data_IF_827065939201
#
_entry.id   IF_827065939201
#
_cell.length_a   1.000
_cell.length_b   1.000
_cell.length_c   1.000
_cell.angle_alpha   90.00
_cell.angle_beta   90.00
_cell.angle_gamma   90.00
#
_symmetry.space_group_name_H-M   'P 1'
#
loop_
_entity.id
_entity.type
_entity.pdbx_description
1 polymer ?
#
# COMPACT_ATOMS: atom_id res chain seq x y z
N UNK A 1 -32.78 3.61 -19.83
CA UNK A 1 -32.05 2.62 -18.92
C UNK A 1 -32.09 3.15 -17.48
N UNK A 2 -32.68 2.12 -16.81
CA UNK A 2 -32.93 1.80 -15.44
C UNK A 2 -34.28 1.30 -15.18
N UNK A 3 -33.88 0.11 -14.23
CA UNK A 3 -35.34 -0.50 -13.88
C UNK A 3 -35.14 -0.54 -12.06
N UNK A 4 -35.97 -0.29 -11.63
CA UNK A 4 -35.70 -0.76 -10.04
C UNK A 4 -37.35 -0.26 -9.86
N UNK A 5 -37.79 -0.66 -8.27
CA UNK A 5 -39.05 -0.44 -7.30
C UNK A 5 -39.88 -1.73 -7.62
N UNK A 6 -40.84 -2.21 -6.64
CA UNK A 6 -40.53 -2.81 -5.96
C UNK A 6 -41.74 -3.73 -4.84
N UNK A 7 -41.31 -4.80 -4.37
CA UNK A 7 -42.14 -4.96 -2.96
C UNK A 7 -43.82 -5.43 -3.74
N UNK A 8 -44.13 -6.50 -2.85
CA UNK A 8 -45.03 -6.97 -1.50
C UNK A 8 -46.74 -6.82 -1.87
N UNK A 9 -46.87 -7.97 -1.35
CA UNK A 9 -48.37 -8.28 -0.80
C UNK A 9 -49.85 -8.08 -1.34
N UNK A 10 -49.94 -10.25 -1.69
CA UNK A 10 -51.43 -10.21 -1.28
C UNK A 10 -51.48 -11.55 -1.33
N UNK A 11 -51.20 -12.68 -0.37
CA UNK A 11 -52.31 -13.53 0.11
C UNK A 11 -51.75 -14.31 1.42
N UNK A 12 -51.81 -13.67 2.58
CA UNK A 12 -52.59 -13.90 3.95
C UNK A 12 -53.73 -13.43 3.84
N UNK A 13 -54.47 -15.20 3.61
CA UNK A 13 -55.80 -15.06 3.80
C UNK A 13 -56.25 -16.11 3.47
N UNK A 14 -56.17 -17.51 4.37
CA UNK A 14 -56.66 -18.70 4.22
C UNK A 14 -56.27 -20.00 5.31
N UNK A 15 -56.90 -20.23 5.80
CA UNK A 15 -56.74 -21.08 6.97
C UNK A 15 -56.02 -20.65 8.74
N UNK A 16 -56.84 -19.56 9.06
CA UNK A 16 -56.22 -19.33 10.68
C UNK A 16 -57.54 -20.65 11.12
N UNK A 17 -57.33 -21.84 11.83
CA UNK A 17 -58.13 -21.83 12.59
C UNK A 17 -57.88 -23.63 12.97
N UNK A 18 -56.88 -24.15 14.96
CA UNK A 18 -57.58 -24.95 15.21
C UNK A 18 -56.94 -25.98 15.26
N UNK A 19 -56.49 -27.16 16.15
CA UNK A 19 -56.70 -27.10 17.58
C UNK A 19 -55.73 -27.68 18.46
N UNK A 20 -55.83 -27.24 19.47
CA UNK A 20 -54.58 -27.53 20.73
C UNK A 20 -55.32 -28.66 21.58
N UNK A 21 -54.59 -29.14 22.03
CA UNK A 21 -54.46 -30.58 22.96
C UNK A 21 -54.40 -31.98 22.50
N UNK A 22 -53.47 -32.59 23.09
CA UNK A 22 -53.55 -34.59 23.16
C UNK A 22 -52.11 -34.17 23.90
N UNK A 23 -51.85 -34.41 25.27
CA UNK A 23 -51.20 -34.80 26.76
C UNK A 23 -50.09 -35.71 26.31
N UNK A 24 -49.41 -35.72 27.40
CA UNK A 24 -48.44 -35.68 28.66
C UNK A 24 -48.03 -37.42 28.89
N UNK A 25 -48.23 -38.16 28.22
CA UNK A 25 -48.63 -39.88 28.95
C UNK A 25 -47.98 -40.84 27.72
N UNK A 26 -47.59 -40.44 26.96
CA UNK A 26 -47.12 -41.75 26.02
C UNK A 26 -45.43 -41.97 26.18
N UNK A 27 -44.44 -40.89 26.59
CA UNK A 27 -42.83 -41.32 26.28
C UNK A 27 -42.50 -42.33 27.81
N UNK A 28 -43.82 -42.99 28.94
CA UNK A 28 -43.22 -43.69 29.61
C UNK A 28 -42.96 -45.39 29.33
N UNK A 29 -44.09 -45.63 28.31
CA UNK A 29 -44.11 -47.06 28.26
C UNK A 29 -42.82 -47.87 26.96
N UNK A 30 -42.67 -47.03 25.97
CA UNK A 30 -41.02 -47.30 24.94
C UNK A 30 -39.98 -47.92 25.99
N UNK A 31 -39.58 -46.96 26.77
CA UNK A 31 -38.53 -47.47 27.61
C UNK A 31 -38.51 -48.15 28.45
N UNK A 32 -39.49 -49.56 28.60
CA UNK A 32 -39.54 -50.53 29.96
C UNK A 32 -39.29 -51.66 28.93
N UNK A 33 -39.82 -52.16 27.60
CA UNK A 33 -39.42 -53.05 26.54
C UNK A 33 -37.90 -53.46 25.98
N UNK A 34 -37.01 -52.47 26.17
CA UNK A 34 -35.83 -53.08 25.65
C UNK A 34 -34.69 -53.11 26.66
N UNK A 35 -35.13 -53.56 27.79
CA UNK A 35 -34.01 -53.99 28.66
C UNK A 35 -34.16 -55.08 28.79
N UNK A 36 -34.78 -56.24 28.51
CA UNK A 36 -34.58 -57.91 28.46
C UNK A 36 -34.09 -58.30 27.56
N UNK A 37 -32.72 -58.44 27.42
CA UNK A 37 -31.78 -59.44 26.45
C UNK A 37 -31.08 -58.32 26.14
N UNK A 38 -29.96 -58.60 26.64
CA UNK A 38 -28.78 -59.90 26.85
C UNK A 38 -28.16 -59.64 27.97
N UNK A 39 -28.39 -60.70 28.85
CA UNK A 39 -26.86 -61.21 29.53
C UNK A 39 -26.43 -62.64 29.12
N UNK A 40 -24.88 -62.63 29.34
CA UNK A 40 -23.64 -63.86 29.50
C UNK A 40 -23.20 -63.56 27.77
N UNK A 41 -22.13 -63.75 27.28
CA UNK A 41 -21.32 -64.69 28.11
C UNK A 41 -19.59 -64.54 27.10
N UNK A 42 -18.46 -64.05 28.23
CA UNK A 42 -17.46 -64.24 27.61
C UNK A 42 -17.12 -65.45 26.79
N UNK A 43 -17.16 -64.85 25.18
CA UNK A 43 -15.50 -65.75 23.91
C UNK A 43 -14.56 -64.89 23.91
N UNK A 44 -13.46 -65.40 24.52
CA UNK A 44 -11.75 -64.87 23.53
C UNK A 44 -12.51 -64.73 22.24
N UNK A 45 -11.87 -63.65 20.98
CA UNK A 45 -11.95 -64.32 19.37
C UNK A 45 -10.92 -63.07 19.15
N UNK A 46 -9.90 -63.69 18.61
CA UNK A 46 -7.98 -63.43 18.47
C UNK A 46 -8.59 -62.12 17.42
N UNK A 47 -7.72 -61.17 18.05
CA UNK A 47 -7.66 -60.21 16.57
C UNK A 47 -6.80 -60.45 15.75
N UNK A 48 -7.01 -61.06 14.35
CA UNK A 48 -6.99 -61.18 13.06
C UNK A 48 -6.31 -59.64 12.79
N UNK A 49 -4.95 -59.23 13.04
CA UNK A 49 -4.92 -58.19 12.44
C UNK A 49 -4.65 -58.12 10.80
N UNK A 50 -5.87 -57.18 10.12
CA UNK A 50 -5.83 -56.82 8.54
C UNK A 50 -5.67 -55.81 8.26
N UNK A 51 -4.43 -55.68 7.94
CA UNK A 51 -3.70 -54.79 7.16
C UNK A 51 -4.33 -54.12 6.33
N UNK A 52 -5.23 -53.32 6.79
CA UNK A 52 -6.09 -52.42 5.32
C UNK A 52 -5.35 -51.13 4.86
N UNK A 53 -5.15 -51.36 3.56
CA UNK A 53 -4.70 -50.14 2.74
C UNK A 53 -4.80 -49.17 3.00
N UNK A 54 -4.40 -48.04 3.25
CA UNK A 54 -4.59 -46.55 3.43
C UNK A 54 -5.50 -45.89 2.92
N UNK A 55 -6.11 -46.28 2.13
CA UNK A 55 -7.09 -45.58 0.91
C UNK A 55 -8.92 -46.30 1.40
N UNK A 56 -9.01 -47.28 2.43
CA UNK A 56 -10.25 -46.88 3.07
C UNK A 56 -10.66 -46.50 4.32
N UNK A 57 -9.81 -45.60 4.81
CA UNK A 57 -9.75 -45.07 6.34
C UNK A 57 -10.67 -43.54 5.82
N UNK A 58 -10.77 -42.94 4.43
CA UNK A 58 -10.98 -41.68 4.67
C UNK A 58 -12.59 -41.47 3.81
N UNK A 59 -13.00 -42.62 4.11
CA UNK A 59 -14.37 -42.72 3.43
C UNK A 59 -15.43 -43.20 4.83
N UNK A 60 -15.41 -43.55 5.77
CA UNK A 60 -15.62 -43.78 6.82
C UNK A 60 -17.13 -42.57 7.23
N UNK A 61 -18.52 -43.45 7.76
CA UNK A 61 -19.32 -42.52 8.22
C UNK A 61 -18.92 -41.43 9.22
N UNK A 62 -17.97 -41.73 10.40
CA UNK A 62 -17.74 -41.02 11.00
C UNK A 62 -16.93 -39.96 10.75
N UNK A 63 -15.78 -40.16 9.42
CA UNK A 63 -15.22 -38.79 8.52
C UNK A 63 -16.17 -37.89 7.92
N UNK A 64 -17.23 -38.63 7.17
CA UNK A 64 -18.13 -37.80 6.75
C UNK A 64 -18.73 -36.85 8.01
N UNK A 65 -19.30 -37.39 9.30
CA UNK A 65 -20.24 -36.72 10.48
C UNK A 65 -18.72 -35.41 10.94
N UNK A 66 -17.04 -35.73 11.17
CA UNK A 66 -16.41 -35.22 11.12
C UNK A 66 -16.33 -33.82 10.61
N UNK A 67 -16.07 -34.09 9.30
CA UNK A 67 -15.53 -33.25 8.50
C UNK A 67 -17.33 -32.30 8.21
N UNK A 68 -18.35 -32.30 8.36
CA UNK A 68 -19.61 -31.65 8.48
C UNK A 68 -19.86 -30.91 9.92
N UNK A 69 -19.17 -31.56 10.89
CA UNK A 69 -19.36 -30.75 12.24
C UNK A 69 -17.88 -29.23 12.15
N UNK A 70 -17.10 -29.71 10.75
CA UNK A 70 -16.39 -28.77 10.91
C UNK A 70 -16.77 -27.53 10.04
N UNK A 71 -17.44 -28.02 9.02
CA UNK A 71 -17.89 -27.28 7.91
C UNK A 71 -19.11 -26.23 8.79
N UNK A 72 -19.78 -26.89 9.59
CA UNK A 72 -20.78 -26.16 10.37
C UNK A 72 -19.96 -24.96 11.30
N UNK A 73 -18.70 -25.21 12.11
CA UNK A 73 -18.25 -24.73 12.42
C UNK A 73 -17.97 -23.15 11.72
N UNK A 74 -17.29 -23.79 10.56
CA UNK A 74 -17.05 -22.36 9.68
C UNK A 74 -18.32 -21.03 9.45
N UNK A 75 -19.38 -22.47 8.79
CA UNK A 75 -20.47 -21.32 8.42
C UNK A 75 -21.03 -20.90 9.42
N UNK A 76 -21.01 -21.56 11.05
CA UNK A 76 -22.45 -20.33 11.88
C UNK A 76 -21.04 -19.09 12.95
N UNK A 77 -19.69 -19.30 12.19
CA UNK A 77 -18.92 -18.71 12.82
C UNK A 77 -18.27 -17.32 12.00
N UNK A 78 -19.00 -17.34 10.74
CA UNK A 78 -18.37 -16.59 9.64
C UNK A 78 -16.83 -16.46 8.79
N UNK A 79 -16.31 -17.84 9.09
CA UNK A 79 -15.04 -17.85 9.13
C UNK A 79 -14.96 -17.84 7.48
N UNK A 80 -13.83 -17.05 7.01
CA UNK A 80 -13.48 -17.19 4.98
C UNK A 80 -13.03 -18.63 5.00
N UNK A 81 -14.00 -19.59 4.01
CA UNK A 81 -13.42 -20.82 3.71
C UNK A 81 -12.03 -20.94 3.29
N UNK A 82 -11.06 -19.82 2.79
CA UNK A 82 -9.61 -19.82 2.30
C UNK A 82 -8.82 -19.56 3.69
N UNK A 83 -9.36 -20.07 4.96
CA UNK A 83 -8.58 -20.16 6.36
C UNK A 83 -8.31 -22.02 6.44
N UNK A 84 -8.76 -22.75 5.37
CA UNK A 84 -9.14 -24.57 5.50
C UNK A 84 -7.55 -25.07 4.57
N UNK A 85 -6.93 -23.71 3.93
CA UNK A 85 -5.61 -23.73 3.25
C UNK A 85 -4.90 -23.44 3.91
N UNK A 86 -4.41 -22.29 5.04
CA UNK A 86 -3.74 -22.44 6.12
C UNK A 86 -2.77 -23.48 6.60
N UNK A 87 -1.99 -23.49 6.33
CA UNK A 87 -0.41 -24.88 7.58
C UNK A 87 -1.36 -24.86 8.72
N UNK A 88 -1.67 -23.92 9.47
CA UNK A 88 -1.87 -23.89 10.82
C UNK A 88 -3.14 -24.46 11.18
N UNK A 89 -4.28 -24.54 10.55
CA UNK A 89 -5.55 -25.42 10.13
C UNK A 89 -4.95 -26.96 10.43
N UNK A 90 -4.42 -27.01 9.48
CA UNK A 90 -4.13 -28.30 9.44
C UNK A 90 -3.70 -28.92 10.89
N UNK A 91 -2.21 -28.32 11.10
CA UNK A 91 -1.74 -28.93 12.52
C UNK A 91 -2.72 -28.21 13.33
N UNK A 92 -3.32 -27.70 13.85
CA UNK A 92 -4.92 -27.63 14.73
C UNK A 92 -5.18 -28.42 15.07
N UNK A 93 -5.71 -29.36 14.09
CA UNK A 93 -6.56 -30.68 13.85
C UNK A 93 -5.51 -31.92 13.91
N UNK A 94 -4.19 -31.99 13.35
CA UNK A 94 -3.43 -33.01 13.76
C UNK A 94 -3.30 -33.02 15.61
N UNK A 95 -2.89 -31.74 16.12
CA UNK A 95 -2.97 -31.66 17.89
C UNK A 95 -3.85 -32.07 18.43
N UNK A 96 -5.18 -31.95 17.94
CA UNK A 96 -6.87 -31.77 18.13
C UNK A 96 -7.07 -33.56 18.15
N UNK A 97 -6.62 -34.33 16.88
CA UNK A 97 -6.54 -36.00 16.96
C UNK A 97 -4.99 -36.89 18.12
N UNK A 98 -4.47 -35.76 17.77
CA UNK A 98 -3.03 -36.62 18.58
C UNK A 98 -3.63 -36.56 20.19
N UNK A 99 -3.97 -35.43 20.74
CA UNK A 99 -4.12 -35.54 22.35
C UNK A 99 -5.19 -35.37 22.23
N UNK A 100 -6.63 -35.58 22.11
CA UNK A 100 -7.53 -36.14 21.97
C UNK A 100 -7.75 -37.74 22.45
N UNK A 101 -6.86 -38.43 21.49
CA UNK A 101 -6.40 -39.87 22.02
C UNK A 101 -6.22 -40.11 22.94
N UNK A 102 -5.39 -39.47 23.86
CA UNK A 102 -4.38 -39.65 24.97
C UNK A 102 -5.33 -39.27 25.79
N UNK A 103 -5.94 -38.14 26.38
CA UNK A 103 -6.75 -37.35 27.23
C UNK A 103 -8.49 -37.84 27.48
N UNK A 104 -8.83 -38.20 26.25
CA UNK A 104 -10.14 -38.45 25.88
C UNK A 104 -11.18 -37.64 26.27
N UNK A 105 -12.00 -37.77 27.21
CA UNK A 105 -13.12 -36.87 27.76
C UNK A 105 -12.83 -35.93 28.78
N UNK A 106 -11.42 -35.83 29.17
CA UNK A 106 -10.57 -34.93 29.79
C UNK A 106 -10.78 -33.99 29.13
N UNK A 107 -10.28 -34.00 27.90
CA UNK A 107 -10.13 -32.35 26.32
C UNK A 107 -10.62 -31.45 26.69
N UNK A 108 -10.61 -30.49 27.97
CA UNK A 108 -11.05 -28.79 27.66
C UNK A 108 -10.66 -28.04 26.38
N UNK A 109 -11.42 -27.63 25.57
CA UNK A 109 -10.78 -26.63 24.65
C UNK A 109 -10.47 -25.58 25.67
N UNK A 110 -9.44 -24.40 25.07
CA UNK A 110 -9.47 -23.18 25.53
C UNK A 110 -10.58 -22.32 26.03
N UNK A 111 -10.78 -21.64 26.79
CA UNK A 111 -11.68 -20.38 27.05
C UNK A 111 -11.52 -19.67 26.27
N UNK A 112 -13.06 -18.70 25.91
CA UNK A 112 -12.48 -17.19 25.53
C UNK A 112 -11.77 -16.17 26.20
N UNK A 113 -11.47 -16.28 27.28
CA UNK A 113 -10.58 -15.57 27.68
C UNK A 113 -9.04 -15.91 27.86
N UNK A 114 -8.68 -17.13 27.39
CA UNK A 114 -7.63 -17.69 27.39
C UNK A 114 -7.01 -17.34 25.92
N UNK A 115 -7.73 -17.33 25.41
CA UNK A 115 -7.48 -17.16 23.67
C UNK A 115 -7.37 -15.65 23.32
N UNK A 116 -8.48 -15.01 23.73
CA UNK A 116 -8.23 -13.31 23.78
C UNK A 116 -7.07 -12.99 24.18
N UNK A 117 -6.62 -13.60 26.24
CA UNK A 117 -5.63 -12.86 26.53
C UNK A 117 -4.66 -13.37 26.55
N UNK A 118 -4.14 -14.71 27.35
CA UNK A 118 -3.10 -15.38 27.37
C UNK A 118 -2.71 -15.72 25.91
N UNK A 119 -3.17 -16.87 25.28
CA UNK A 119 -2.59 -17.61 24.17
C UNK A 119 -2.35 -16.25 22.67
N UNK A 120 -3.06 -15.66 22.30
CA UNK A 120 -2.78 -14.53 21.29
C UNK A 120 -1.89 -13.82 21.46
N UNK A 121 -1.61 -13.52 23.00
CA UNK A 121 -0.86 -12.38 23.18
C UNK A 121 0.93 -12.84 23.10
N UNK A 122 1.18 -14.27 23.51
CA UNK A 122 2.10 -15.04 23.59
C UNK A 122 2.32 -15.64 21.90
N UNK A 123 1.18 -15.39 20.85
CA UNK A 123 1.64 -15.49 19.58
C UNK A 123 2.18 -14.14 18.81
N UNK A 124 1.57 -13.05 19.23
CA UNK A 124 2.13 -11.81 19.12
C UNK A 124 3.86 -11.52 19.55
N UNK A 125 3.81 -11.80 20.53
CA UNK A 125 4.95 -11.36 21.69
C UNK A 125 6.15 -12.59 20.26
N UNK A 126 6.12 -13.85 20.31
CA UNK A 126 6.77 -14.65 19.51
C UNK A 126 6.98 -13.83 17.96
N UNK A 127 5.50 -13.01 16.98
CA UNK A 127 5.56 -12.68 16.14
C UNK A 127 6.83 -11.17 16.14
N UNK A 128 6.63 -11.04 17.12
CA UNK A 128 7.44 -9.56 17.36
C UNK A 128 9.01 -9.67 17.57
N UNK A 129 9.20 -11.06 18.23
CA UNK A 129 11.14 -11.35 18.64
C UNK A 129 11.22 -12.25 17.33
N UNK A 130 10.70 -12.72 16.78
CA UNK A 130 10.90 -12.98 15.04
C UNK A 130 11.24 -11.79 14.04
N UNK A 131 10.18 -10.81 14.52
CA UNK A 131 10.43 -9.23 13.71
C UNK A 131 11.67 -8.61 14.05
N UNK A 132 12.56 -8.77 15.04
CA UNK A 132 12.96 -8.03 15.94
C UNK A 132 14.25 -8.05 14.99
N UNK A 133 14.66 -9.29 14.41
CA UNK A 133 16.12 -9.78 13.98
C UNK A 133 15.89 -8.94 12.53
N UNK A 134 14.67 -9.00 12.00
CA UNK A 134 14.02 -8.28 10.70
C UNK A 134 14.33 -6.92 10.76
N UNK A 135 14.12 -6.22 12.32
CA UNK A 135 13.99 -4.85 12.19
C UNK A 135 15.26 -4.33 12.92
N UNK A 136 16.18 -5.04 12.93
CA UNK A 136 17.86 -4.93 13.26
C UNK A 136 18.61 -4.28 11.39
N UNK A 137 17.51 -5.52 10.71
CA UNK A 137 18.33 -5.55 9.30
C UNK A 137 17.59 -4.29 8.71
N UNK A 138 16.33 -3.54 9.17
CA UNK A 138 15.42 -2.62 8.91
C UNK A 138 15.89 -1.00 9.15
N UNK A 139 16.67 -0.80 10.54
CA UNK A 139 17.71 0.00 11.01
C UNK A 139 17.89 0.71 9.83
N UNK A 140 17.06 1.72 9.32
CA UNK A 140 17.36 2.92 8.19
C UNK A 140 18.67 3.41 8.03
N UNK A 141 19.35 2.62 8.60
CA UNK A 141 20.84 3.93 8.57
C UNK A 141 20.77 4.45 6.80
N UNK A 142 21.96 5.22 7.09
CA UNK A 142 22.30 5.74 5.77
C UNK A 142 22.82 4.74 4.82
N UNK A 143 24.19 3.84 5.60
CA UNK A 143 24.59 2.98 4.70
C UNK A 143 23.22 1.96 3.91
N UNK A 144 22.58 1.49 4.75
CA UNK A 144 21.60 0.09 3.92
C UNK A 144 20.90 0.92 3.04
N UNK A 145 20.55 2.38 2.97
CA UNK A 145 19.34 3.26 2.28
C UNK A 145 20.80 3.24 0.87
N UNK A 146 21.99 3.73 1.22
CA UNK A 146 22.84 3.52 0.33
C UNK A 146 23.05 2.65 -0.45
N UNK A 147 22.96 1.31 0.02
CA UNK A 147 23.12 -0.12 -0.50
C UNK A 147 22.18 -0.38 -1.57
N UNK A 148 20.89 -0.21 -0.79
CA UNK A 148 19.74 -0.69 -1.74
C UNK A 148 19.74 0.40 -2.81
N UNK A 149 19.82 1.67 -2.82
CA UNK A 149 19.85 2.46 -4.26
C UNK A 149 20.87 2.02 -4.57
N UNK A 150 22.59 1.99 -4.59
CA UNK A 150 22.59 1.96 -5.40
C UNK A 150 22.67 0.38 -6.40
N UNK A 151 22.22 -0.67 -5.87
CA UNK A 151 21.64 -2.10 -6.46
C UNK A 151 20.94 -1.62 -7.49
N UNK A 152 19.78 -0.94 -7.09
CA UNK A 152 18.90 -0.29 -7.95
C UNK A 152 19.33 0.02 -9.39
N UNK A 153 20.05 1.07 -9.37
CA UNK A 153 20.55 2.27 -9.83
C UNK A 153 21.94 1.34 -11.03
N UNK A 154 22.58 0.33 -10.20
CA UNK A 154 23.32 -1.02 -11.23
C UNK A 154 22.17 -1.73 -11.68
N UNK A 155 20.89 -2.23 -11.58
CA UNK A 155 20.08 -3.29 -12.08
C UNK A 155 19.75 -2.28 -13.46
N UNK A 156 19.37 -0.94 -13.45
CA UNK A 156 18.45 0.48 -14.15
C UNK A 156 19.57 0.28 -15.18
N UNK A 157 20.95 0.74 -14.87
CA UNK A 157 21.97 1.29 -15.48
C UNK A 157 22.41 2.58 -15.49
N UNK A 158 23.86 3.02 -14.65
CA UNK A 158 23.65 4.41 -14.39
C UNK A 158 23.51 5.28 -15.43
N UNK A 159 23.44 4.54 -16.79
CA UNK A 159 23.16 5.64 -18.02
C UNK A 159 21.62 5.50 -18.48
N UNK A 160 20.73 5.28 -17.29
CA UNK A 160 18.89 5.29 -17.72
C UNK A 160 18.60 5.97 -16.73
N UNK A 161 19.21 6.60 -15.29
CA UNK A 161 19.15 7.12 -14.03
C UNK A 161 19.10 8.65 -14.14
N UNK A 162 18.00 9.42 -14.40
CA UNK A 162 18.10 10.44 -14.49
C UNK A 162 18.34 11.39 -13.34
N UNK A 163 17.46 10.80 -12.33
CA UNK A 163 17.53 11.31 -10.98
C UNK A 163 16.88 10.62 -9.93
N UNK A 164 17.25 10.43 -9.11
CA UNK A 164 17.40 9.57 -7.62
C UNK A 164 16.85 10.59 -6.35
N UNK A 165 15.38 10.42 -5.97
CA UNK A 165 14.91 11.87 -5.28
C UNK A 165 14.25 10.66 -3.76
N UNK A 166 14.90 11.25 -2.75
CA UNK A 166 14.88 10.46 -1.36
C UNK A 166 14.11 11.69 -0.83
N UNK A 167 13.58 11.20 0.55
CA UNK A 167 13.27 12.29 1.26
C UNK A 167 14.27 12.62 2.48
N UNK A 168 13.70 13.90 2.84
CA UNK A 168 14.69 14.61 3.51
C UNK A 168 15.34 14.64 4.58
N UNK A 169 15.51 13.82 5.12
CA UNK A 169 15.29 13.30 6.31
C UNK A 169 17.17 12.76 6.45
N UNK A 170 17.82 12.76 7.70
CA UNK A 170 19.08 12.58 7.79
C UNK A 170 19.66 11.21 7.65
N UNK A 171 19.34 10.11 7.37
CA UNK A 171 20.05 9.30 7.04
C UNK A 171 19.76 8.87 5.31
N UNK A 172 18.89 9.89 5.05
CA UNK A 172 18.38 9.38 3.37
C UNK A 172 19.47 10.68 2.38
N UNK A 173 19.56 11.64 3.26
CA UNK A 173 20.56 12.58 3.00
C UNK A 173 21.96 11.88 3.11
N UNK A 174 22.66 11.78 3.70
CA UNK A 174 23.69 10.96 3.90
C UNK A 174 23.77 9.77 3.12
N UNK A 175 22.95 8.66 2.72
CA UNK A 175 23.09 8.21 1.91
C UNK A 175 22.73 9.06 0.27
N UNK A 176 22.58 9.92 0.10
CA UNK A 176 21.96 10.68 -0.89
C UNK A 176 23.73 11.09 -0.94
N UNK A 177 24.26 11.64 -0.02
CA UNK A 177 25.84 12.34 -0.45
C UNK A 177 26.65 11.14 -0.78
N UNK A 178 26.51 9.90 -0.29
CA UNK A 178 27.54 8.57 -0.75
C UNK A 178 26.97 8.14 -2.02
N UNK A 179 25.87 8.21 -2.65
CA UNK A 179 25.72 8.07 -3.82
C UNK A 179 25.82 9.09 -4.77
N UNK A 180 26.10 9.96 -4.64
CA UNK A 180 26.43 11.32 -5.38
C UNK A 180 28.25 11.29 -5.44
N UNK A 181 29.08 10.68 -4.05
CA UNK A 181 30.55 10.27 -4.32
C UNK A 181 30.75 9.24 -4.92
N UNK A 182 29.82 8.15 -5.13
CA UNK A 182 30.27 6.97 -5.89
C UNK A 182 29.71 7.50 -7.40
N UNK A 183 29.11 7.69 -7.21
CA UNK A 183 28.39 8.03 -9.01
C UNK A 183 27.75 9.29 -9.37
N UNK A 184 29.47 10.39 -9.39
CA UNK A 184 29.56 11.29 -10.10
C UNK A 184 28.79 12.01 -11.29
N UNK A 185 28.25 11.06 -11.67
CA UNK A 185 27.73 11.06 -13.46
C UNK A 185 26.20 11.57 -12.86
N UNK A 186 25.54 10.64 -12.05
CA UNK A 186 24.09 10.75 -11.82
C UNK A 186 23.66 12.41 -11.28
N UNK A 187 24.46 13.16 -11.64
CA UNK A 187 24.43 14.50 -10.88
C UNK A 187 25.12 15.40 -11.92
N UNK A 188 25.28 14.96 -12.74
CA UNK A 188 26.30 15.85 -13.89
C UNK A 188 25.63 17.49 -14.55
N UNK A 189 24.36 16.76 -14.76
CA UNK A 189 23.29 17.42 -15.55
C UNK A 189 22.53 18.81 -14.57
N UNK A 190 22.27 18.20 -13.72
CA UNK A 190 21.34 19.29 -12.32
C UNK A 190 22.91 20.25 -11.60
N UNK A 191 23.52 19.67 -11.75
CA UNK A 191 24.81 20.04 -10.84
C UNK A 191 25.42 21.34 -12.02
N UNK A 192 25.49 20.96 -13.21
CA UNK A 192 25.38 21.67 -14.39
C UNK A 192 25.18 23.29 -14.39
N UNK A 193 23.38 22.81 -14.42
CA UNK A 193 22.06 23.47 -14.31
C UNK A 193 22.24 24.33 -12.93
N UNK A 194 22.68 23.97 -11.83
CA UNK A 194 22.57 24.08 -10.41
C UNK A 194 23.99 25.96 -10.51
N UNK A 195 24.60 25.02 -10.88
CA UNK A 195 26.07 25.88 -11.39
C UNK A 195 25.80 27.42 -12.43
N UNK A 196 25.04 27.38 -12.94
CA UNK A 196 24.79 28.43 -14.13
C UNK A 196 23.16 29.58 -13.57
N UNK A 197 22.56 28.37 -12.89
CA UNK A 197 21.43 29.11 -12.47
C UNK A 197 21.34 29.72 -11.00
N UNK A 198 22.36 29.41 -10.38
CA UNK A 198 22.88 29.66 -8.59
C UNK A 198 21.80 29.08 -8.04
N UNK A 199 21.45 27.96 -8.01
CA UNK A 199 21.03 26.91 -7.59
C UNK A 199 19.40 27.41 -7.87
N UNK A 200 18.75 28.13 -8.86
CA UNK A 200 17.37 28.75 -8.88
C UNK A 200 17.14 27.42 -10.12
N UNK A 201 15.66 27.32 -9.48
CA UNK A 201 14.55 26.20 -10.07
C UNK A 201 14.34 26.83 -11.24
N UNK A 202 13.79 26.23 -12.54
CA UNK A 202 13.07 26.71 -13.58
C UNK A 202 11.76 26.83 -13.32
N UNK A 203 11.05 25.96 -13.12
CA UNK A 203 9.80 25.89 -12.26
C UNK A 203 9.79 26.54 -11.25
N UNK A 204 8.58 27.33 -10.78
CA UNK A 204 8.20 28.00 -9.71
C UNK A 204 6.53 27.76 -9.71
N UNK A 205 5.86 26.63 -8.76
CA UNK A 205 4.84 25.99 -8.53
C UNK A 205 4.40 27.12 -7.84
N UNK A 206 3.17 27.61 -8.04
CA UNK A 206 2.37 28.15 -6.89
C UNK A 206 0.75 27.69 -7.34
N UNK A 207 0.10 28.18 -5.78
CA UNK A 207 -1.30 27.82 -5.35
C UNK A 207 -2.30 27.78 -6.82
N UNK A 208 -2.22 28.88 -7.81
CA UNK A 208 -3.11 28.39 -8.83
C UNK A 208 -1.89 28.61 -9.99
N UNK A 209 -2.72 28.23 -11.28
CA UNK A 209 -2.02 28.43 -12.54
C UNK A 209 -1.34 29.07 -12.89
N UNK A 210 -2.44 30.71 -12.66
CA UNK A 210 -2.20 31.86 -12.89
C UNK A 210 -0.64 32.29 -12.36
N UNK A 211 -0.72 32.12 -11.12
CA UNK A 211 0.53 32.26 -10.28
C UNK A 211 1.94 31.19 -10.55
N UNK A 212 1.44 30.40 -11.12
CA UNK A 212 2.66 29.43 -11.57
C UNK A 212 3.08 29.90 -12.82
N UNK A 213 2.76 30.17 -13.82
CA UNK A 213 2.73 30.81 -15.35
C UNK A 213 3.66 32.07 -14.78
N UNK A 214 2.71 33.04 -14.60
CA UNK A 214 3.64 34.33 -13.60
C UNK A 214 5.30 33.92 -13.27
N UNK A 215 5.58 33.23 -12.27
CA UNK A 215 6.67 33.48 -11.80
C UNK A 215 7.52 32.37 -12.73
N UNK A 216 7.05 31.11 -13.05
CA UNK A 216 8.13 30.47 -14.29
C UNK A 216 8.61 31.25 -15.34
N UNK A 217 7.25 31.78 -15.96
CA UNK A 217 7.85 33.00 -16.97
C UNK A 217 9.04 34.28 -16.52
N UNK A 218 8.73 34.70 -15.48
CA UNK A 218 9.73 35.38 -14.88
C UNK A 218 11.12 35.00 -14.69
N UNK A 219 11.27 33.34 -13.77
CA UNK A 219 12.23 33.11 -13.72
C UNK A 219 12.71 32.75 -15.15
N UNK A 220 12.37 31.77 -15.94
CA UNK A 220 13.18 32.09 -17.50
C UNK A 220 13.09 33.09 -18.41
N UNK A 221 12.89 34.45 -18.06
CA UNK A 221 13.57 35.60 -18.51
C UNK A 221 14.72 35.70 -17.55
N UNK A 222 14.74 35.98 -16.35
CA UNK A 222 15.77 35.82 -15.64
C UNK A 222 17.37 35.26 -15.92
N UNK A 223 16.71 33.93 -15.78
CA UNK A 223 17.61 32.66 -16.46
C UNK A 223 17.91 32.79 -18.06
N UNK A 224 17.47 33.47 -19.20
CA UNK A 224 17.73 33.25 -20.58
C UNK A 224 19.36 33.50 -20.55
N UNK A 225 19.54 34.45 -20.31
CA UNK A 225 21.67 34.35 -20.47
C UNK A 225 22.52 33.81 -19.42
N UNK A 226 21.96 32.34 -18.50
CA UNK A 226 22.39 31.51 -17.83
C UNK A 226 22.34 30.63 -18.63
N UNK A 227 20.97 30.25 -18.95
CA UNK A 227 21.09 29.14 -19.78
C UNK A 227 21.94 28.97 -21.16
N UNK A 228 21.65 30.28 -21.90
CA UNK A 228 22.44 30.25 -23.32
C UNK A 228 23.92 30.16 -23.04
N UNK A 229 24.39 30.67 -21.87
CA UNK A 229 25.56 30.46 -21.09
C UNK A 229 26.05 29.10 -21.08
N UNK A 230 25.07 28.36 -20.08
CA UNK A 230 25.23 26.93 -19.87
C UNK A 230 25.51 26.12 -21.19
N UNK A 231 24.53 26.42 -22.09
CA UNK A 231 24.36 25.37 -23.80
C UNK A 231 25.77 25.70 -24.32
N UNK A 232 26.26 26.89 -24.29
CA UNK A 232 27.34 27.56 -25.00
C UNK A 232 28.66 26.72 -24.17
N UNK A 233 28.96 26.36 -23.29
CA UNK A 233 29.87 26.17 -22.35
C UNK A 233 30.47 25.15 -22.21
N UNK A 234 32.01 24.65 -22.44
CA UNK A 234 32.59 23.69 -22.61
C UNK A 234 32.41 22.19 -21.54
N UNK A 235 31.90 23.06 -20.33
CA UNK A 235 31.34 21.66 -19.47
C UNK A 235 29.85 20.99 -19.93
N UNK A 236 28.75 22.00 -20.52
CA UNK A 236 27.73 21.55 -21.21
C UNK A 236 28.38 20.31 -22.93
N UNK A 237 29.15 20.96 -23.60
CA UNK A 237 30.06 20.09 -24.47
C UNK A 237 30.33 18.91 -24.33
N UNK A 238 31.60 19.16 -23.32
CA UNK A 238 31.90 17.92 -22.77
C UNK A 238 31.53 16.93 -22.22
N UNK A 239 29.22 16.99 -22.12
CA UNK A 239 28.74 16.52 -20.99
C UNK A 239 28.29 15.47 -21.80
N UNK A 240 28.02 14.00 -21.28
CA UNK A 240 27.12 12.94 -22.15
C UNK A 240 25.44 13.61 -22.32
N UNK A 241 25.45 14.47 -22.28
CA UNK A 241 23.86 15.07 -22.28
C UNK A 241 23.38 15.65 -23.47
N UNK A 242 24.94 16.69 -23.54
CA UNK A 242 25.25 17.12 -25.30
C UNK A 242 25.41 16.06 -26.53
N UNK A 243 25.17 15.10 -25.70
CA UNK A 243 26.09 14.24 -27.63
C UNK A 243 25.03 13.21 -27.01
N UNK A 244 23.50 13.37 -26.68
CA UNK A 244 22.41 12.73 -26.54
C UNK A 244 21.55 13.32 -27.60
N UNK A 245 20.20 12.44 -28.36
CA UNK A 245 19.33 12.67 -28.89
C UNK A 245 18.68 14.53 -28.18
N UNK A 246 18.27 14.04 -27.41
CA UNK A 246 17.35 14.63 -26.24
C UNK A 246 17.91 16.04 -26.15
N UNK A 247 19.51 15.87 -25.78
CA UNK A 247 20.06 17.06 -25.10
C UNK A 247 20.16 17.64 -26.63
N UNK A 248 20.29 17.30 -27.43
CA UNK A 248 20.84 18.13 -28.90
C UNK A 248 19.61 19.21 -29.43
N UNK A 249 18.36 18.26 -29.41
CA UNK A 249 17.37 18.94 -29.46
C UNK A 249 16.94 20.09 -28.20
N UNK A 250 16.67 19.89 -26.92
CA UNK A 250 16.51 21.08 -25.52
C UNK A 250 17.81 21.74 -26.24
N UNK A 251 19.09 21.84 -26.45
CA UNK A 251 19.79 22.99 -27.05
C UNK A 251 19.74 24.05 -28.08
N UNK A 252 19.13 23.36 -28.71
CA UNK A 252 18.72 23.90 -30.34
C UNK A 252 17.62 24.62 -29.92
N UNK A 253 16.41 24.45 -29.06
CA UNK A 253 15.45 25.02 -28.18
C UNK A 253 15.97 26.64 -27.55
N UNK A 254 17.25 25.75 -26.86
CA UNK A 254 17.54 26.95 -25.67
C UNK A 254 18.42 28.31 -26.60
N UNK A 255 18.91 27.39 -27.54
CA UNK A 255 19.73 28.61 -28.62
C UNK A 255 19.29 29.23 -29.16
N UNK A 256 17.34 28.76 -29.47
CA UNK A 256 17.09 29.64 -30.42
C UNK A 256 16.22 30.59 -30.08
N UNK A 257 17.09 32.08 -30.85
CA UNK A 257 16.52 33.35 -30.09
C UNK A 257 15.10 33.67 -30.17
N UNK A 258 14.30 33.23 -31.27
CA UNK A 258 13.21 33.37 -31.15
C UNK A 258 12.43 33.17 -30.25
N UNK A 259 12.55 32.09 -29.85
CA UNK A 259 11.37 31.41 -28.55
C UNK A 259 11.66 32.30 -27.33
N UNK A 260 12.87 32.95 -27.17
CA UNK A 260 12.98 33.95 -26.22
C UNK A 260 12.36 35.08 -26.33
N UNK A 261 12.81 35.76 -27.78
CA UNK A 261 11.50 36.83 -28.12
C UNK A 261 10.43 37.27 -27.57
N UNK A 262 9.75 35.77 -27.64
CA UNK A 262 8.12 35.29 -27.60
C UNK A 262 8.27 35.44 -25.85
N UNK A 263 9.44 34.60 -25.21
CA UNK A 263 9.30 35.09 -23.32
C UNK A 263 9.27 36.22 -22.81
N UNK A 264 10.18 36.89 -23.96
CA UNK A 264 10.39 38.06 -23.50
C UNK A 264 9.50 39.29 -23.73
N UNK A 265 9.15 39.47 -24.48
CA UNK A 265 7.46 39.71 -25.19
C UNK A 265 6.23 39.19 -23.95
N UNK A 266 6.23 38.74 -23.92
CA UNK A 266 4.72 37.87 -23.04
C UNK A 266 5.29 38.56 -21.31
N UNK A 267 6.06 38.02 -21.17
CA UNK A 267 6.61 39.12 -19.61
C UNK A 267 6.16 40.33 -19.67
N UNK A 268 7.05 40.80 -20.84
CA UNK A 268 6.42 42.67 -20.95
C UNK A 268 5.11 42.91 -20.98
N UNK A 269 4.85 42.00 -21.60
CA UNK A 269 3.12 42.82 -21.82
C UNK A 269 2.30 41.76 -22.04
N UNK A 270 2.29 40.47 -21.29
CA UNK A 270 1.04 39.81 -21.28
C UNK A 270 1.23 39.61 -19.70
N UNK A 271 2.00 39.36 -18.68
CA UNK A 271 2.28 38.83 -17.70
C UNK A 271 2.32 39.85 -16.22
N UNK A 272 2.28 41.41 -16.94
CA UNK A 272 1.59 42.10 -16.32
C UNK A 272 0.17 42.25 -16.31
N UNK A 273 -0.84 41.46 -16.74
CA UNK A 273 -1.76 41.87 -16.92
C UNK A 273 -2.23 41.57 -15.23
N UNK A 274 -3.39 42.07 -14.70
CA UNK A 274 -3.81 42.49 -13.89
C UNK A 274 -3.93 41.29 -12.70
N UNK A 275 -4.60 40.30 -13.92
CA UNK A 275 -5.38 38.76 -13.42
C UNK A 275 -3.38 38.17 -13.06
N UNK A 276 -2.71 37.82 -13.47
CA UNK A 276 -1.38 37.43 -12.95
C UNK A 276 -0.83 37.52 -12.17
N UNK A 277 -0.62 38.98 -12.05
CA UNK A 277 -0.03 40.16 -10.76
C UNK A 277 -1.06 39.83 -9.98
N UNK A 278 -2.62 40.48 -9.89
CA UNK A 278 -2.99 39.40 -8.08
C UNK A 278 -3.02 37.84 -8.29
N UNK A 279 -2.90 37.03 -8.95
CA UNK A 279 -2.52 36.28 -8.43
C UNK A 279 -1.60 35.53 -7.73
N UNK A 280 -0.14 36.39 -8.60
CA UNK A 280 1.24 36.31 -7.47
C UNK A 280 1.15 36.98 -6.20
N UNK A 281 0.41 38.26 -6.63
CA UNK A 281 -0.11 39.01 -4.93
C UNK A 281 -0.71 38.44 -3.66
N UNK A 282 -1.68 37.36 -4.49
CA UNK A 282 -2.80 36.89 -3.40
C UNK A 282 -2.26 35.52 -2.99
N UNK A 283 -1.07 35.31 -3.27
CA UNK A 283 -0.22 33.69 -3.49
C UNK A 283 0.47 33.58 -1.93
N UNK A 284 -0.43 33.00 -0.77
CA UNK A 284 0.02 32.87 0.22
C UNK A 284 1.23 32.38 0.58
N UNK A 285 1.73 31.48 -0.38
CA UNK A 285 3.46 31.06 -0.46
C UNK A 285 4.41 32.16 0.09
N UNK A 286 3.91 33.02 -1.00
CA UNK A 286 5.02 34.11 -1.80
C UNK A 286 4.53 35.48 -1.11
N UNK A 287 3.40 35.83 -1.39
CA UNK A 287 3.13 37.25 -0.39
C UNK A 287 3.66 37.23 1.35
N UNK A 288 3.81 36.22 2.11
CA UNK A 288 4.11 35.89 3.32
C UNK A 288 6.00 35.54 3.44
N UNK A 289 6.71 35.59 2.21
CA UNK A 289 7.84 35.31 2.13
C UNK A 289 8.50 36.43 2.48
N UNK A 290 9.95 36.22 3.22
CA UNK A 290 10.59 37.43 3.35
C UNK A 290 11.47 37.87 2.29
N UNK A 291 11.07 37.00 0.84
CA UNK A 291 12.10 37.80 -0.06
C UNK A 291 10.60 38.04 -0.96
N UNK A 292 9.58 38.36 -0.44
CA UNK A 292 8.44 39.16 -1.37
C UNK A 292 8.81 40.54 -2.24
N UNK A 293 8.78 40.68 -3.43
CA UNK A 293 8.97 41.52 -4.30
C UNK A 293 7.57 42.14 -4.48
N UNK A 294 6.97 43.15 -4.26
CA UNK A 294 5.76 43.60 -4.09
C UNK A 294 6.27 44.35 -5.93
N UNK A 295 6.22 44.12 -6.55
CA UNK A 295 6.18 44.48 -8.30
C UNK A 295 5.38 45.35 -8.45
N UNK A 296 5.96 46.70 -8.41
CA UNK A 296 5.19 48.14 -8.47
C UNK A 296 3.87 47.98 -9.42
N UNK A 297 4.13 47.99 -10.51
CA UNK A 297 2.81 47.92 -11.52
C UNK A 297 1.99 46.70 -11.46
N UNK A 298 2.66 45.60 -10.70
CA UNK A 298 1.54 44.57 -9.97
C UNK A 298 0.64 45.92 -9.07
N UNK A 299 1.25 46.31 -8.03
CA UNK A 299 0.76 47.24 -6.97
C UNK A 299 -0.59 48.01 -7.51
N UNK A 300 0.23 48.56 -8.44
CA UNK A 300 -0.46 50.22 -9.46
C UNK A 300 -1.26 49.30 -9.93
N UNK A 301 -1.34 48.29 -10.54
CA UNK A 301 -2.46 47.60 -11.31
C UNK A 301 -3.68 46.91 -10.42
N UNK A 302 -3.14 46.34 -9.28
CA UNK A 302 -4.32 45.82 -8.39
C UNK A 302 -5.00 47.39 -7.70
N UNK A 303 -4.34 48.49 -7.59
CA UNK A 303 -4.94 49.87 -6.54
C UNK A 303 -5.58 50.30 -7.65
N UNK A 304 -5.35 50.09 -9.26
CA UNK A 304 -6.81 50.74 -10.53
C UNK A 304 -7.71 49.77 -10.86
N UNK A 305 -7.77 49.04 -10.07
CA UNK A 305 -8.97 47.55 -10.28
C UNK A 305 -10.25 47.72 -8.93
N UNK A 306 -9.83 48.05 -7.74
CA UNK A 306 -10.34 48.38 -6.78
C UNK A 306 -10.91 49.85 -7.04
#
# INVERSE_FOLDING_TARGET
MCAKVESSSKESQKKKKRVADLDEVDVVQEIKNKKSKEKGTMASFERKSKQTTKNQIFRTEEHEKFSQQIAKFFYASGIPLNCVNNPEFGRMLEMIANYGTIIGDEFEPPSYHEIRGKLLRKEVDKTLDMLQKHRENLKKTAEKIFEVLDEVVEKVGEENVEQVVTDHTTNYELAGKMLVEKRKRLTSLLTCLKHFTNGKGLIRPAATRFATTYLTSACLHELKGALITMFSSDKWKLSRSAASQEGKRIEAIVIYQPVWDIIDQRWQHHFHSHLHAAAYHLNPHYHYSDDFNPDVDIKLGLYSSL
#
